data_IF_258822550182
#
_entry.id   IF_258822550182
#
_cell.length_a   1.000
_cell.length_b   1.000
_cell.length_c   1.000
_cell.angle_alpha   90.00
_cell.angle_beta   90.00
_cell.angle_gamma   90.00
#
_symmetry.space_group_name_H-M   'P 1'
#
loop_
_entity.id
_entity.type
_entity.pdbx_description
1 polymer ?
#
# COMPACT_ATOMS: atom_id res chain seq x y z
N UNK A 1 16.06 -2.22 -14.14
CA UNK A 1 15.13 -3.08 -13.87
C UNK A 1 14.78 -4.27 -14.43
N UNK A 2 14.58 -3.89 -16.14
CA UNK A 2 14.72 -4.74 -16.97
C UNK A 2 15.79 -5.69 -16.90
N UNK A 3 17.23 -5.57 -16.92
CA UNK A 3 18.04 -6.28 -17.02
C UNK A 3 18.52 -7.14 -15.93
N UNK A 4 17.84 -6.30 -14.55
CA UNK A 4 18.47 -7.27 -12.98
C UNK A 4 17.36 -8.28 -13.17
N UNK A 5 15.86 -7.99 -13.55
CA UNK A 5 14.82 -9.03 -13.62
C UNK A 5 15.35 -10.34 -14.65
N UNK A 6 15.77 -9.95 -15.86
CA UNK A 6 16.44 -10.96 -17.14
C UNK A 6 17.73 -12.09 -16.47
N UNK A 7 18.76 -11.15 -15.96
CA UNK A 7 19.45 -11.54 -15.00
C UNK A 7 19.75 -12.38 -13.75
N UNK A 8 18.26 -12.40 -13.23
CA UNK A 8 17.97 -13.32 -12.16
C UNK A 8 16.92 -14.25 -13.00
N UNK A 9 16.52 -14.55 -14.05
CA UNK A 9 16.29 -15.32 -14.77
C UNK A 9 15.10 -15.64 -15.19
N UNK A 10 14.45 -14.00 -15.59
CA UNK A 10 12.82 -13.46 -15.87
C UNK A 10 13.03 -14.17 -17.44
N UNK A 11 11.90 -14.57 -17.63
CA UNK A 11 11.93 -15.21 -19.22
C UNK A 11 11.77 -13.72 -20.37
N UNK A 12 12.63 -13.72 -21.54
CA UNK A 12 12.34 -12.16 -22.20
C UNK A 12 11.20 -12.61 -22.81
N UNK A 13 10.87 -11.72 -23.37
CA UNK A 13 11.12 -10.13 -23.08
C UNK A 13 10.23 -9.82 -21.95
N UNK A 14 11.36 -9.18 -20.90
CA UNK A 14 10.59 -8.41 -19.60
C UNK A 14 9.84 -7.34 -19.71
N UNK A 15 8.72 -7.10 -19.33
CA UNK A 15 7.71 -6.02 -19.35
C UNK A 15 7.69 -5.25 -18.07
N UNK A 16 8.00 -4.00 -18.12
CA UNK A 16 7.76 -3.68 -17.09
C UNK A 16 6.04 -3.04 -16.78
N UNK A 17 5.44 -2.76 -15.53
CA UNK A 17 4.18 -2.27 -15.29
C UNK A 17 4.03 -1.53 -14.28
N UNK A 18 3.35 -0.08 -14.08
CA UNK A 18 3.23 0.28 -13.15
C UNK A 18 2.34 -0.19 -11.77
N UNK A 19 2.90 -0.18 -10.85
CA UNK A 19 2.50 -0.71 -9.64
C UNK A 19 0.89 -0.24 -9.33
N UNK A 20 0.39 0.22 -9.38
CA UNK A 20 -1.27 0.93 -9.51
C UNK A 20 -1.52 0.06 -10.66
N UNK A 21 -1.16 -0.11 -11.78
CA UNK A 21 -2.18 -0.92 -12.81
C UNK A 21 -1.64 -1.85 -12.34
N UNK A 22 -0.85 -2.96 -11.97
CA UNK A 22 -0.53 -4.60 -11.08
C UNK A 22 -2.40 -4.45 -10.22
N UNK A 23 -2.17 -3.36 -9.03
CA UNK A 23 -2.89 -3.36 -7.99
C UNK A 23 -4.62 -3.54 -8.90
N UNK A 24 -4.46 -3.03 -9.81
CA UNK A 24 -5.99 -2.60 -10.60
C UNK A 24 -6.74 -3.92 -11.41
N UNK A 25 -5.30 -4.70 -11.88
CA UNK A 25 -5.39 -5.65 -12.38
C UNK A 25 -6.02 -6.88 -11.22
N UNK A 26 -5.34 -7.21 -10.54
CA UNK A 26 -5.24 -7.75 -9.22
C UNK A 26 -6.64 -7.57 -8.26
N UNK A 27 -7.23 -7.01 -8.98
CA UNK A 27 -8.29 -6.08 -8.15
C UNK A 27 -9.64 -6.56 -9.07
N UNK A 28 -9.63 -7.00 -10.03
CA UNK A 28 -10.30 -7.30 -11.03
C UNK A 28 -10.91 -5.40 -11.51
N UNK A 29 -10.02 -5.00 -11.74
CA UNK A 29 -11.15 -3.20 -11.82
C UNK A 29 -10.81 -3.39 -13.78
N UNK A 30 -12.32 -2.91 -14.37
CA UNK A 30 -12.39 -2.59 -15.69
C UNK A 30 -11.01 -1.70 -16.34
N UNK A 31 -10.01 -1.76 -16.50
CA UNK A 31 -8.84 -0.87 -16.53
C UNK A 31 -8.43 -0.83 -18.03
N UNK A 32 -9.44 -1.42 -19.17
CA UNK A 32 -9.45 -0.94 -20.31
C UNK A 32 -11.09 -0.25 -20.50
N UNK A 33 -11.95 0.15 -19.55
CA UNK A 33 -13.01 0.70 -20.01
C UNK A 33 -12.64 2.26 -20.32
N UNK A 34 -13.37 2.89 -20.72
CA UNK A 34 -13.29 4.43 -20.70
C UNK A 34 -14.10 5.45 -19.66
N UNK A 35 -14.07 4.20 -18.63
CA UNK A 35 -14.69 4.55 -17.31
C UNK A 35 -13.54 4.70 -16.02
N UNK A 36 -13.37 6.28 -15.58
CA UNK A 36 -11.93 6.07 -14.69
C UNK A 36 -12.44 4.71 -13.48
N UNK A 37 -11.15 4.40 -13.25
CA UNK A 37 -10.87 3.28 -11.99
C UNK A 37 -10.34 4.32 -11.49
N UNK A 38 -10.46 4.35 -10.22
CA UNK A 38 -9.54 4.03 -8.75
C UNK A 38 -9.15 3.56 -8.03
N UNK A 39 -7.86 3.04 -7.87
CA UNK A 39 -7.13 2.22 -6.89
C UNK A 39 -6.84 2.65 -5.32
N UNK A 40 -6.62 2.50 -4.45
CA UNK A 40 -5.97 2.71 -3.47
C UNK A 40 -5.03 1.91 -2.51
N UNK A 41 -3.55 1.91 -3.08
CA UNK A 41 -2.90 0.70 -2.52
C UNK A 41 -2.17 1.06 -1.39
N UNK A 42 -2.53 0.61 -0.20
CA UNK A 42 -1.50 0.75 1.14
C UNK A 42 -1.04 0.08 1.34
N UNK A 43 0.67 0.06 1.29
CA UNK A 43 1.58 -0.76 0.95
C UNK A 43 2.70 -0.40 3.00
N UNK A 44 3.85 -1.39 3.03
CA UNK A 44 4.31 -1.08 4.51
C UNK A 44 4.78 0.39 4.51
N UNK A 45 5.44 0.66 3.59
CA UNK A 45 6.34 2.08 3.11
C UNK A 45 5.76 2.77 2.41
N UNK A 46 4.78 2.68 1.65
CA UNK A 46 4.24 3.69 0.66
C UNK A 46 2.23 3.82 0.79
N UNK A 47 1.97 4.91 0.40
CA UNK A 47 0.31 4.50 0.37
C UNK A 47 0.24 5.49 -1.11
N UNK A 48 -0.59 4.63 -2.72
CA UNK A 48 -0.63 5.27 -3.60
C UNK A 48 -2.01 5.39 -4.00
N UNK A 49 -2.36 6.16 -4.63
CA UNK A 49 -3.82 6.59 -5.36
C UNK A 49 -3.69 6.95 -6.67
N UNK A 50 -4.20 6.14 -7.44
CA UNK A 50 -3.92 6.40 -9.26
C UNK A 50 -5.54 6.57 -9.81
N UNK A 51 -6.06 6.69 -10.78
CA UNK A 51 -6.90 6.68 -11.38
C UNK A 51 -6.19 6.45 -12.76
N UNK A 52 -7.35 5.36 -13.09
CA UNK A 52 -7.17 4.58 -14.62
C UNK A 52 -8.16 4.13 -15.40
N UNK A 53 -7.53 4.74 -16.93
CA UNK A 53 -8.73 4.62 -17.63
C UNK A 53 -7.98 4.22 -19.22
N UNK A 54 -8.93 3.57 -19.87
CA UNK A 54 -8.41 3.01 -21.72
C UNK A 54 -7.24 2.53 -21.51
N UNK A 55 -6.72 1.63 -20.44
CA UNK A 55 -5.65 0.80 -20.19
C UNK A 55 -4.57 1.87 -19.80
N UNK A 56 -4.31 3.18 -19.28
CA UNK A 56 -3.19 4.15 -18.78
C UNK A 56 -3.89 4.80 -17.60
N UNK A 57 -2.87 4.73 -17.16
CA UNK A 57 -2.79 6.34 -15.52
C UNK A 57 -3.24 7.06 -15.72
N UNK A 58 -3.80 7.96 -15.90
CA UNK A 58 -4.62 9.08 -15.67
C UNK A 58 -3.55 10.06 -14.65
N UNK A 59 -3.84 9.99 -13.27
CA UNK A 59 -3.33 10.30 -12.17
C UNK A 59 -2.58 9.84 -11.03
N UNK A 60 -1.99 9.70 -10.73
CA UNK A 60 -1.47 9.15 -9.76
C UNK A 60 -0.87 10.15 -8.57
N UNK A 61 -0.89 9.78 -7.40
CA UNK A 61 -0.43 10.88 -6.04
C UNK A 61 0.18 9.36 -5.19
N UNK A 62 1.42 9.89 -4.88
CA UNK A 62 1.97 8.57 -3.64
C UNK A 62 2.15 9.26 -2.45
N UNK A 63 2.45 8.68 -1.47
CA UNK A 63 2.86 9.68 -0.04
C UNK A 63 3.97 8.41 0.26
N UNK A 64 4.60 8.21 0.97
CA UNK A 64 5.75 7.69 1.71
C UNK A 64 5.10 7.58 3.34
N UNK A 65 3.67 7.04 3.75
CA UNK A 65 3.30 7.02 4.35
C UNK A 65 2.61 5.62 4.63
N UNK A 66 2.68 4.41 4.96
CA UNK A 66 2.09 3.57 4.78
C UNK A 66 2.03 2.61 6.30
N UNK A 67 2.05 0.88 6.25
CA UNK A 67 1.40 0.25 7.86
C UNK A 67 2.90 0.31 8.74
N UNK A 68 4.06 0.78 8.43
CA UNK A 68 5.41 0.52 8.98
C UNK A 68 5.18 2.06 9.93
N UNK A 69 4.89 2.95 9.49
CA UNK A 69 4.77 4.41 10.12
C UNK A 69 3.74 4.12 11.16
N UNK A 70 2.60 3.41 10.44
CA UNK A 70 1.30 3.97 11.73
C UNK A 70 1.97 2.49 12.89
N UNK A 71 3.04 1.32 12.60
CA UNK A 71 3.21 1.16 13.76
C UNK A 71 4.38 1.74 14.57
N UNK A 72 4.68 2.47 14.07
CA UNK A 72 6.33 3.27 14.39
C UNK A 72 5.10 4.46 15.59
N UNK A 73 4.27 4.61 14.65
CA UNK A 73 3.45 6.08 15.79
C UNK A 73 2.23 5.30 16.50
N UNK A 74 2.40 4.21 16.79
CA UNK A 74 1.70 3.09 18.07
C UNK A 74 2.78 2.79 19.19
N UNK A 75 4.32 2.53 18.61
CA UNK A 75 5.47 2.53 19.47
C UNK A 75 5.48 3.13 20.17
N UNK A 76 5.36 4.86 19.36
CA UNK A 76 5.80 5.81 20.13
C UNK A 76 4.82 6.33 21.14
N UNK A 77 3.67 6.54 20.70
CA UNK A 77 2.66 6.66 21.72
C UNK A 77 2.49 5.65 23.04
N UNK A 78 2.54 4.72 23.03
CA UNK A 78 3.14 3.42 24.04
C UNK A 78 4.06 3.90 24.90
N UNK A 79 5.24 3.97 24.29
CA UNK A 79 6.40 4.62 24.88
C UNK A 79 6.24 6.07 25.58
N UNK A 80 5.68 7.30 24.66
CA UNK A 80 5.32 8.60 25.57
C UNK A 80 4.32 8.46 26.63
N UNK A 81 3.27 8.17 26.28
CA UNK A 81 1.95 8.19 27.75
C UNK A 81 1.98 7.19 28.37
N UNK A 82 2.54 6.08 28.03
CA UNK A 82 2.51 4.49 29.29
C UNK A 82 3.71 4.25 29.64
N UNK A 83 5.14 4.39 28.94
CA UNK A 83 6.41 4.01 29.51
C UNK A 83 6.14 2.70 29.16
N UNK A 84 5.81 1.96 28.22
CA UNK A 84 5.59 1.05 27.46
C UNK A 84 6.23 0.16 26.47
N UNK A 85 7.45 -0.13 26.16
CA UNK A 85 7.98 -0.54 25.06
C UNK A 85 7.74 -1.65 24.72
N UNK A 86 7.29 -1.87 23.25
CA UNK A 86 6.60 -2.77 22.17
C UNK A 86 7.46 -2.88 21.33
N UNK A 87 7.54 -3.83 20.68
CA UNK A 87 8.32 -3.78 19.52
C UNK A 87 7.18 -3.84 18.09
N UNK A 88 7.92 -4.20 16.76
CA UNK A 88 7.19 -3.52 15.42
C UNK A 88 6.06 -4.78 14.93
N UNK A 89 6.42 -6.16 15.53
CA UNK A 89 5.22 -7.27 15.79
C UNK A 89 4.07 -7.39 16.35
N UNK A 90 4.79 -6.63 17.34
CA UNK A 90 3.73 -6.43 18.63
C UNK A 90 2.93 -4.89 18.39
N UNK A 91 2.81 -4.11 17.54
CA UNK A 91 2.68 -2.95 17.32
C UNK A 91 1.73 -3.14 16.23
N UNK A 92 2.06 -3.65 14.81
CA UNK A 92 1.24 -4.63 14.13
C UNK A 92 0.35 -5.27 14.32
N UNK A 93 0.42 -6.07 15.29
CA UNK A 93 -0.65 -6.95 15.65
C UNK A 93 -1.70 -6.23 16.71
N UNK A 94 -1.60 -5.04 17.30
CA UNK A 94 -2.29 -4.25 17.89
C UNK A 94 -3.25 -3.44 16.67
N UNK A 95 -2.30 -2.83 15.75
CA UNK A 95 -2.74 -2.23 14.77
C UNK A 95 -3.95 -3.10 14.09
N UNK A 96 -3.81 -4.27 13.37
CA UNK A 96 -4.14 -5.32 12.97
C UNK A 96 -5.87 -5.68 13.85
N UNK A 97 -5.71 -5.43 15.37
CA UNK A 97 -6.37 -5.90 16.21
C UNK A 97 -7.75 -5.04 17.03
N UNK A 98 -7.04 -3.88 16.56
CA UNK A 98 -7.59 -2.50 17.66
C UNK A 98 -8.08 -1.31 16.79
N UNK A 99 -6.96 -1.27 15.90
CA UNK A 99 -6.99 0.07 14.38
C UNK A 99 -8.40 0.06 13.43
N UNK A 100 -8.59 1.54 13.58
CA UNK A 100 -10.18 1.74 12.70
C UNK A 100 -9.79 3.03 12.16
N UNK A 101 -9.94 3.46 10.99
CA UNK A 101 -10.09 4.32 9.87
C UNK A 101 -11.66 4.84 9.91
N UNK A 102 -12.14 4.42 10.79
CA UNK A 102 -13.79 5.10 11.01
C UNK A 102 -13.67 5.35 12.87
N UNK A 103 -14.52 5.98 13.50
CA UNK A 103 -14.99 6.15 14.70
C UNK A 103 -15.47 4.82 15.11
N UNK A 104 -15.58 4.35 15.98
CA UNK A 104 -16.09 2.60 16.39
C UNK A 104 -17.41 3.21 18.16
N UNK A 105 -18.03 2.62 17.55
CA UNK A 105 -18.99 3.10 19.03
C UNK A 105 -18.27 2.08 20.43
N UNK A 106 -17.62 1.65 19.89
CA UNK A 106 -17.08 0.75 21.61
C UNK A 106 -15.45 0.79 21.45
N UNK A 107 -14.97 1.52 21.97
CA UNK A 107 -13.07 1.36 22.25
C UNK A 107 -13.04 0.10 23.00
#
# INVERSE_FOLDING_TARGET
MQEAAEFAGARPPVYIIDEPMAAAIGAGLPVADPTGSMVVDVGGGTSEVAVISLGGVVACQSSRVGGDEMDDAIMSHLRRQHSLLIGEQTAERVKLTVGSAWPMDQE
#
